data_IF_416909570442
#
_entry.id   IF_416909570442
#
_cell.length_a   1.000
_cell.length_b   1.000
_cell.length_c   1.000
_cell.angle_alpha   90.00
_cell.angle_beta   90.00
_cell.angle_gamma   90.00
#
_symmetry.space_group_name_H-M   'P 1'
#
loop_
_entity.id
_entity.type
_entity.pdbx_description
1 polymer ?
#
# COMPACT_ATOMS: atom_id res chain seq x y z
N UNK A 1 -3.89 -5.75 -36.74
CA UNK A 1 -2.27 -6.06 -35.79
C UNK A 1 -1.64 -4.91 -36.11
N UNK A 2 -0.94 -5.27 -37.48
CA UNK A 2 -0.24 -4.24 -38.09
C UNK A 2 -0.75 -3.25 -38.51
N UNK A 3 -1.75 -3.29 -39.34
CA UNK A 3 -2.58 -2.07 -39.72
C UNK A 3 -2.67 -1.05 -38.88
N UNK A 4 -3.27 -1.57 -37.23
CA UNK A 4 -3.58 -0.45 -36.64
C UNK A 4 -2.26 0.28 -36.15
N UNK A 5 -1.06 -0.30 -35.45
CA UNK A 5 0.07 0.56 -35.68
C UNK A 5 0.21 1.44 -36.23
N UNK A 6 0.28 0.76 -37.95
CA UNK A 6 0.12 1.54 -39.12
C UNK A 6 -0.68 2.67 -38.96
N UNK A 7 -2.24 2.69 -38.62
CA UNK A 7 -3.15 4.01 -38.52
C UNK A 7 -2.81 4.61 -37.48
N UNK A 8 -2.01 4.14 -36.14
CA UNK A 8 -1.48 4.85 -35.15
C UNK A 8 -0.66 6.02 -35.40
N UNK A 9 0.45 5.65 -36.92
CA UNK A 9 1.18 6.21 -36.93
C UNK A 9 2.34 5.88 -37.23
N UNK A 10 2.72 4.59 -36.78
CA UNK A 10 3.59 3.70 -36.97
C UNK A 10 4.41 3.51 -38.41
N UNK A 11 5.36 3.77 -38.73
CA UNK A 11 5.93 3.53 -40.25
C UNK A 11 6.22 1.84 -40.65
N UNK A 12 5.71 1.05 -41.35
CA UNK A 12 5.90 -0.58 -41.65
C UNK A 12 7.34 -1.24 -41.55
N UNK A 13 7.84 0.22 -41.87
CA UNK A 13 9.62 -0.76 -41.49
C UNK A 13 10.25 -0.80 -40.15
N UNK A 14 9.76 0.29 -39.02
CA UNK A 14 9.69 0.15 -37.98
C UNK A 14 9.28 -0.81 -37.08
N UNK A 15 7.46 -1.35 -37.12
CA UNK A 15 7.14 -2.56 -37.23
C UNK A 15 7.58 -3.57 -37.59
N UNK A 16 8.41 -3.78 -38.84
CA UNK A 16 8.66 -5.29 -39.32
C UNK A 16 10.35 -5.51 -38.29
N UNK A 17 10.77 -4.55 -37.47
CA UNK A 17 11.90 -4.65 -36.96
C UNK A 17 11.46 -5.02 -35.10
N UNK A 18 10.59 -5.15 -35.16
CA UNK A 18 9.33 -5.75 -33.87
C UNK A 18 8.62 -6.74 -33.61
N UNK A 19 9.82 -8.30 -33.95
CA UNK A 19 8.41 -9.37 -34.30
C UNK A 19 8.22 -10.24 -33.44
N UNK A 20 8.06 -9.32 -32.39
CA UNK A 20 7.46 -10.13 -30.85
C UNK A 20 6.61 -8.81 -30.14
N UNK A 21 5.24 -9.13 -30.36
CA UNK A 21 4.38 -8.63 -29.84
C UNK A 21 3.60 -9.16 -28.79
N UNK A 22 4.21 -8.28 -27.26
CA UNK A 22 3.09 -9.06 -26.27
C UNK A 22 2.59 -7.86 -25.76
N UNK A 23 0.96 -8.24 -25.01
CA UNK A 23 -0.16 -7.58 -24.78
C UNK A 23 0.05 -7.71 -23.65
N UNK A 24 -0.42 -6.93 -22.17
CA UNK A 24 -0.65 -6.85 -21.21
C UNK A 24 -2.20 -6.47 -20.34
N UNK A 25 -2.70 -7.81 -19.42
CA UNK A 25 -4.17 -7.21 -18.79
C UNK A 25 -4.13 -6.32 -18.40
N UNK A 26 -5.53 -5.96 -18.14
CA UNK A 26 -5.62 -4.57 -17.41
C UNK A 26 -5.71 -4.98 -15.72
N UNK A 27 -5.27 -4.23 -15.07
CA UNK A 27 -5.41 -4.58 -13.44
C UNK A 27 -6.94 -5.07 -13.15
N UNK A 28 -6.94 -5.86 -12.75
CA UNK A 28 -8.27 -6.20 -11.61
C UNK A 28 -8.64 -5.54 -10.18
N UNK A 29 -9.21 -5.88 -8.98
CA UNK A 29 -8.69 -5.68 -7.97
C UNK A 29 -7.67 -6.56 -6.88
N UNK A 30 -7.85 -7.49 -7.39
CA UNK A 30 -7.38 -8.66 -7.07
C UNK A 30 -5.78 -8.63 -7.14
N UNK A 31 -5.14 -8.57 -8.69
CA UNK A 31 -3.94 -7.84 -8.92
C UNK A 31 -3.71 -6.59 -8.33
N UNK A 32 -4.31 -5.87 -7.81
CA UNK A 32 -3.94 -4.60 -7.06
C UNK A 32 -3.83 -4.88 -5.34
N UNK A 33 -4.53 -5.70 -4.89
CA UNK A 33 -4.01 -6.17 -3.44
C UNK A 33 -2.96 -7.07 -3.52
N UNK A 34 -2.66 -7.71 -4.55
CA UNK A 34 -1.50 -8.50 -4.56
C UNK A 34 -0.92 -7.84 -4.64
N UNK A 35 -0.28 -7.06 -5.29
CA UNK A 35 1.31 -5.96 -5.65
C UNK A 35 1.06 -4.71 -4.48
N UNK A 36 -0.03 -5.15 -3.59
CA UNK A 36 0.44 -4.14 -2.15
C UNK A 36 1.04 -4.92 -1.40
N UNK A 37 0.42 -6.57 -1.46
CA UNK A 37 1.45 -7.24 -0.33
C UNK A 37 2.32 -8.25 -0.45
N UNK A 38 2.46 -9.07 -2.18
CA UNK A 38 3.06 -10.31 -1.89
C UNK A 38 4.75 -9.44 -3.01
N UNK A 39 4.69 -8.40 -3.96
CA UNK A 39 6.18 -8.65 -4.23
C UNK A 39 7.09 -8.19 -3.36
N UNK A 40 8.48 -8.27 -3.55
CA UNK A 40 9.68 -8.29 -2.17
C UNK A 40 9.27 -6.57 -1.89
N UNK A 41 9.08 -5.34 -3.16
CA UNK A 41 8.94 -4.26 -2.78
C UNK A 41 7.59 -4.00 -2.66
N UNK A 42 6.85 -4.97 -2.12
CA UNK A 42 5.08 -4.55 -2.16
C UNK A 42 5.16 -3.01 -0.66
N UNK A 43 4.14 -1.97 -1.41
CA UNK A 43 4.05 -0.77 -0.49
C UNK A 43 4.26 -1.23 0.77
N UNK A 44 2.90 -2.02 1.22
CA UNK A 44 2.89 -2.15 2.86
C UNK A 44 4.18 -2.55 3.21
N UNK A 45 5.30 -3.22 3.04
CA UNK A 45 6.11 -4.12 3.25
C UNK A 45 7.17 -2.58 3.82
N UNK A 46 7.63 -1.56 2.42
CA UNK A 46 8.23 -0.77 2.62
C UNK A 46 7.53 0.99 3.81
N UNK A 47 6.43 0.58 4.29
CA UNK A 47 5.75 1.07 5.15
C UNK A 47 6.18 0.65 6.61
N UNK A 48 5.94 -0.49 6.31
CA UNK A 48 5.95 -1.43 7.96
C UNK A 48 7.91 -1.20 7.93
N UNK A 49 8.52 -1.55 6.86
CA UNK A 49 10.05 -1.40 7.30
C UNK A 49 10.42 0.28 7.75
N UNK A 50 9.75 1.07 7.36
CA UNK A 50 10.10 2.67 7.40
C UNK A 50 9.12 2.80 9.27
N UNK A 51 8.20 2.24 9.33
CA UNK A 51 7.74 2.39 11.15
C UNK A 51 8.34 1.69 11.67
N UNK A 52 8.90 0.37 11.40
CA UNK A 52 10.46 -0.71 12.43
C UNK A 52 11.26 0.37 11.93
N UNK A 53 11.51 1.64 12.02
CA UNK A 53 12.80 2.33 12.21
C UNK A 53 12.07 2.95 13.42
N UNK A 54 11.15 3.71 14.18
CA UNK A 54 10.49 4.11 15.15
C UNK A 54 10.41 3.19 16.51
N UNK A 55 10.82 1.86 16.15
CA UNK A 55 10.02 0.30 16.75
C UNK A 55 8.56 0.21 17.00
N UNK A 56 7.76 0.65 15.40
CA UNK A 56 6.31 0.34 15.83
C UNK A 56 6.26 -0.55 14.93
N UNK A 57 5.11 -1.50 15.10
CA UNK A 57 4.78 -2.57 13.86
C UNK A 57 3.85 -1.33 13.12
N UNK A 58 3.74 -1.67 11.55
CA UNK A 58 2.27 -1.31 11.22
C UNK A 58 1.79 -2.48 10.61
N UNK A 59 0.14 -2.47 10.35
CA UNK A 59 -0.61 -3.36 10.17
C UNK A 59 -1.47 -3.15 9.27
N UNK A 60 -1.87 -3.26 8.14
CA UNK A 60 -2.85 -3.43 6.95
C UNK A 60 -3.72 -4.39 7.42
N UNK A 61 -4.86 -4.02 7.61
CA UNK A 61 -5.74 -5.70 7.21
C UNK A 61 -6.36 -5.75 6.20
N UNK A 62 -7.07 -6.48 5.50
CA UNK A 62 -7.21 -6.79 4.53
C UNK A 62 -8.43 -6.44 4.06
N UNK A 63 -9.03 -5.82 4.91
CA UNK A 63 -10.64 -4.93 4.35
C UNK A 63 -9.49 -3.50 4.02
N UNK A 64 -8.57 -2.72 4.39
CA UNK A 64 -7.63 -1.85 4.09
C UNK A 64 -7.33 -2.11 2.47
N UNK A 65 -6.65 -3.19 2.61
CA UNK A 65 -6.06 -3.21 1.10
C UNK A 65 -7.06 -3.44 0.61
N UNK A 66 -8.08 -3.55 0.06
CA UNK A 66 -9.26 -3.83 -0.28
C UNK A 66 -9.72 -2.49 -1.00
N UNK A 67 -10.00 -2.10 0.25
CA UNK A 67 -10.03 -0.03 0.28
C UNK A 67 -9.60 0.34 -0.88
N UNK A 68 -8.40 0.35 -0.56
CA UNK A 68 -6.89 0.73 -1.38
C UNK A 68 -7.15 0.32 -2.98
N UNK A 69 -7.56 -0.74 -3.15
CA UNK A 69 -7.50 -1.06 -4.32
C UNK A 69 -8.66 -0.77 -5.19
N UNK A 70 -10.02 -0.40 -4.84
CA UNK A 70 -11.04 -0.20 -5.23
C UNK A 70 -10.93 1.82 -5.82
N UNK A 71 -10.59 2.31 -4.59
CA UNK A 71 -10.28 4.01 -4.67
C UNK A 71 -9.07 4.23 -5.61
N UNK A 72 -7.89 2.96 -6.07
CA UNK A 72 -7.20 3.29 -7.44
C UNK A 72 -8.07 2.86 -8.68
N UNK A 73 -8.72 1.87 -8.35
CA UNK A 73 -9.67 1.69 -9.50
C UNK A 73 -10.62 2.54 -10.18
N UNK A 74 -11.36 3.15 -9.28
CA UNK A 74 -11.96 4.26 -9.48
C UNK A 74 -11.27 5.64 -10.12
N UNK A 75 -9.88 5.49 -9.32
CA UNK A 75 -9.25 7.21 -9.74
C UNK A 75 -8.80 6.86 -11.27
N UNK A 76 -8.99 5.76 -11.89
CA UNK A 76 -8.24 5.34 -13.39
C UNK A 76 -6.97 5.54 -13.64
N UNK A 77 -6.00 5.21 -12.17
CA UNK A 77 -4.87 5.57 -11.73
C UNK A 77 -3.90 4.24 -12.22
N UNK A 78 -4.59 3.06 -11.61
CA UNK A 78 -3.95 1.46 -11.37
C UNK A 78 -2.94 1.52 -10.46
N UNK A 79 -2.34 0.37 -10.48
CA UNK A 79 -1.00 -0.18 -9.57
C UNK A 79 -0.10 1.83 -9.21
N UNK A 80 -0.09 2.84 -9.90
CA UNK A 80 0.77 3.68 -9.81
C UNK A 80 -0.05 4.67 -8.66
N UNK A 81 -1.44 4.85 -8.68
CA UNK A 81 -2.54 5.09 -7.65
C UNK A 81 -2.22 5.39 -6.32
N UNK A 82 -1.90 3.69 -6.15
CA UNK A 82 -1.39 3.16 -4.50
C UNK A 82 -0.56 3.73 -3.79
N UNK A 83 0.78 4.15 -4.21
CA UNK A 83 1.42 5.25 -3.55
C UNK A 83 0.32 6.13 -2.40
N UNK A 84 0.32 7.31 -3.32
CA UNK A 84 -0.57 8.54 -3.29
C UNK A 84 -1.58 8.24 -2.69
N UNK A 85 -2.66 7.10 -2.34
CA UNK A 85 -3.56 6.87 -0.97
C UNK A 85 -2.96 6.32 -0.07
N UNK A 86 -2.31 5.68 -0.20
CA UNK A 86 -1.48 4.73 1.38
C UNK A 86 -0.67 6.27 2.04
N UNK A 87 0.40 7.07 1.39
CA UNK A 87 0.85 8.12 1.89
C UNK A 87 -0.19 9.17 2.12
N UNK A 88 -1.26 9.32 1.83
CA UNK A 88 -1.80 10.51 2.22
C UNK A 88 -2.60 9.85 3.01
N UNK A 89 -2.91 8.36 3.75
CA UNK A 89 -3.58 7.94 4.94
C UNK A 89 -2.74 8.10 6.57
N UNK A 90 -1.50 7.82 5.81
CA UNK A 90 -0.58 7.75 6.95
C UNK A 90 0.49 8.92 6.93
N UNK A 91 0.10 9.78 6.36
CA UNK A 91 0.70 11.10 6.36
C UNK A 91 0.85 11.94 8.25
N UNK A 92 -0.26 11.39 8.34
CA UNK A 92 -0.45 11.97 9.55
C UNK A 92 -0.33 11.44 10.74
N UNK A 93 -0.31 10.33 10.47
CA UNK A 93 0.26 9.37 11.58
C UNK A 93 1.90 9.90 11.74
N UNK A 94 2.47 9.76 10.41
CA UNK A 94 3.95 9.48 10.32
C UNK A 94 4.60 10.59 11.12
N UNK A 95 3.45 11.97 10.70
CA UNK A 95 3.66 13.03 11.74
C UNK A 95 3.76 13.25 13.01
N UNK A 96 2.77 12.54 13.89
CA UNK A 96 2.80 12.21 15.08
C UNK A 96 3.31 11.22 15.41
N UNK A 97 3.85 9.97 15.47
CA UNK A 97 4.53 9.28 15.65
C UNK A 97 5.53 9.27 16.35
N UNK A 98 6.61 10.36 16.20
CA UNK A 98 7.94 10.45 17.07
C UNK A 98 7.67 11.38 18.12
N UNK A 99 6.32 12.15 18.50
CA UNK A 99 6.36 12.38 19.51
C UNK A 99 5.27 11.90 20.57
N UNK A 100 5.42 10.95 19.85
CA UNK A 100 3.81 10.19 20.67
C UNK A 100 4.86 8.66 21.72
N UNK A 101 4.79 8.67 22.94
CA UNK A 101 5.59 7.61 23.79
C UNK A 101 4.67 6.62 23.83
N UNK A 102 4.98 5.40 23.59
CA UNK A 102 5.06 3.89 23.96
C UNK A 102 4.14 3.69 23.05
N UNK A 103 3.92 4.41 21.88
CA UNK A 103 2.93 3.29 20.80
C UNK A 103 3.76 1.87 20.54
N UNK A 104 2.98 0.76 20.53
CA UNK A 104 3.91 -0.16 19.70
C UNK A 104 3.29 -0.68 18.48
N UNK A 105 2.01 -0.20 18.33
CA UNK A 105 1.77 -0.93 17.11
C UNK A 105 0.34 0.28 16.48
N UNK A 106 0.49 -0.03 14.71
CA UNK A 106 -0.35 1.03 14.41
C UNK A 106 -1.64 0.21 13.43
N UNK A 107 -2.47 0.05 13.23
CA UNK A 107 -3.63 -0.59 12.50
C UNK A 107 -4.39 0.33 11.39
N UNK A 108 -4.39 -0.15 10.42
CA UNK A 108 -4.98 0.55 9.45
C UNK A 108 -6.00 -0.75 8.81
N UNK A 109 -7.32 0.01 9.18
CA UNK A 109 -8.67 -0.59 8.44
C UNK A 109 -9.09 -0.01 7.21
N UNK A 110 -10.88 -0.24 7.06
CA UNK A 110 -11.63 -0.07 5.87
C UNK A 110 -11.35 1.37 6.08
N UNK A 111 -12.46 1.85 7.54
CA UNK A 111 -12.61 3.63 7.92
C UNK A 111 -11.20 4.40 7.31
N UNK A 112 -10.48 3.73 7.69
CA UNK A 112 -9.41 4.60 7.76
C UNK A 112 -8.94 5.15 5.93
N UNK A 113 -9.42 4.13 5.85
CA UNK A 113 -8.94 4.12 3.50
C UNK A 113 -10.19 5.04 3.40
N UNK A 114 -11.48 5.15 3.63
CA UNK A 114 -12.22 5.90 3.74
C UNK A 114 -12.15 7.61 4.13
N UNK A 115 -11.64 7.64 5.23
CA UNK A 115 -11.58 8.75 6.03
C UNK A 115 -12.04 9.41 6.56
N UNK A 116 -13.09 8.22 7.43
CA UNK A 116 -13.91 7.85 7.77
C UNK A 116 -13.76 8.23 10.33
N UNK A 117 -12.23 7.67 9.99
CA UNK A 117 -11.58 7.38 11.27
C UNK A 117 -9.68 7.39 11.09
N UNK A 118 -9.03 7.89 12.00
CA UNK A 118 -8.00 7.65 12.37
C UNK A 118 -7.61 6.57 12.57
N UNK A 119 -6.06 6.02 11.79
CA UNK A 119 -5.77 4.63 12.56
C UNK A 119 -5.84 4.72 14.07
N UNK A 120 -5.52 3.46 14.26
CA UNK A 120 -5.80 2.41 15.63
C UNK A 120 -4.64 2.85 16.17
N UNK A 121 -4.01 3.37 17.40
CA UNK A 121 -2.41 2.91 18.18
C UNK A 121 -2.67 2.28 19.49
N UNK A 122 -1.66 1.63 19.05
CA UNK A 122 -1.87 0.17 19.96
C UNK A 122 -0.40 0.96 21.16
N UNK A 123 -0.71 0.60 22.18
CA UNK A 123 0.22 1.16 23.31
C UNK A 123 0.76 0.22 24.17
N UNK A 124 2.39 -0.36 24.79
CA UNK A 124 2.70 -1.17 25.20
C UNK A 124 1.90 -1.20 26.68
N UNK A 125 1.55 -2.69 26.91
CA UNK A 125 1.04 -2.63 28.12
C UNK A 125 1.51 -2.83 29.19
N UNK A 126 1.85 -1.62 30.38
CA UNK A 126 2.69 -1.52 31.98
C UNK A 126 2.28 -2.19 32.35
N UNK A 127 1.66 -3.41 32.42
CA UNK A 127 0.94 -4.13 33.37
C UNK A 127 1.62 -5.80 33.32
N UNK A 128 3.11 -6.05 34.15
CA UNK A 128 3.43 -7.71 34.24
C UNK A 128 4.31 -7.06 34.84
N UNK A 129 4.94 -6.11 35.90
CA UNK A 129 6.70 -6.81 36.43
C UNK A 129 6.25 -6.29 38.07
N UNK A 130 5.35 -6.09 38.68
CA UNK A 130 5.08 -5.97 40.53
C UNK A 130 4.92 -7.15 41.05
N UNK A 131 4.78 -7.96 40.42
CA UNK A 131 4.30 -9.48 41.59
C UNK A 131 5.53 -10.73 41.18
N UNK A 132 7.14 -10.29 41.57
CA UNK A 132 7.83 -11.26 42.24
C UNK A 132 9.03 -10.94 42.66
N UNK A 133 8.65 -10.03 43.85
CA UNK A 133 9.72 -9.92 44.83
C UNK A 133 8.97 -9.95 46.42
N UNK A 134 8.51 -10.65 46.66
CA UNK A 134 7.58 -10.55 47.94
C UNK A 134 7.56 -12.07 48.69
N UNK A 135 8.36 -12.75 49.24
CA UNK A 135 8.49 -13.35 49.95
C UNK A 135 9.20 -14.19 50.35
#
# INVERSE_FOLDING_TARGET
EPEDLVRYGLIPEFIGRLPVVATLDELDEEALVEILREPKNALTKQYSALFEMEDVELEFREDALRAIAKKAMARKTGARGLRSIVEGVLLGTMYELPSIEGVVKVVVDESVIAGESDPILIYANQQKNKQASGE
#
